data_IF_232510643966
#
_entry.id   IF_232510643966
#
_cell.length_a   1.000
_cell.length_b   1.000
_cell.length_c   1.000
_cell.angle_alpha   90.00
_cell.angle_beta   90.00
_cell.angle_gamma   90.00
#
_symmetry.space_group_name_H-M   'P 1'
#
loop_
_entity.id
_entity.type
_entity.pdbx_description
1 polymer ?
#
# COMPACT_ATOMS: atom_id res chain seq x y z
N UNK A 1 -13.60 29.80 -8.15
CA UNK A 1 -14.36 28.85 -9.62
C UNK A 1 -15.25 28.22 -9.10
N UNK A 2 -16.31 27.67 -9.76
CA UNK A 2 -17.02 26.85 -9.48
C UNK A 2 -17.29 25.20 -10.46
N UNK A 3 -17.46 24.51 -9.79
CA UNK A 3 -17.87 23.38 -10.23
C UNK A 3 -18.68 22.29 -9.51
N UNK A 4 -19.25 21.53 -10.34
CA UNK A 4 -19.98 20.10 -9.92
C UNK A 4 -19.29 19.33 -8.66
N UNK A 5 -18.45 18.93 -9.47
CA UNK A 5 -17.45 17.71 -8.82
C UNK A 5 -16.06 18.79 -8.41
N UNK A 6 -15.51 18.87 -7.52
CA UNK A 6 -14.53 19.34 -6.50
C UNK A 6 -13.72 17.79 -6.28
N UNK A 7 -12.54 17.74 -7.07
CA UNK A 7 -11.91 16.71 -6.85
C UNK A 7 -10.40 17.15 -6.21
N UNK A 8 -10.02 16.25 -4.97
CA UNK A 8 -9.21 16.63 -4.15
C UNK A 8 -7.64 15.46 -4.09
N UNK A 9 -6.88 15.56 -5.47
CA UNK A 9 -5.71 14.61 -5.24
C UNK A 9 -5.99 14.26 -6.46
N UNK A 10 -5.09 14.33 -7.18
CA UNK A 10 -4.52 13.70 -8.82
C UNK A 10 -3.96 12.28 -8.81
N UNK A 11 -3.50 11.37 -7.70
CA UNK A 11 -3.79 10.18 -7.00
C UNK A 11 -4.83 9.32 -8.67
N UNK A 12 -4.38 8.10 -8.21
CA UNK A 12 -5.05 7.34 -8.60
C UNK A 12 -6.67 6.83 -8.60
N UNK A 13 -7.11 7.19 -7.84
CA UNK A 13 -8.74 7.48 -7.12
C UNK A 13 -9.14 8.61 -7.94
N UNK A 14 -8.39 10.02 -7.44
CA UNK A 14 -8.89 11.28 -8.05
C UNK A 14 -8.77 11.21 -10.27
N UNK A 15 -8.17 10.45 -10.08
CA UNK A 15 -7.63 10.48 -11.83
C UNK A 15 -8.71 10.11 -12.30
N UNK A 16 -8.91 8.47 -11.88
CA UNK A 16 -9.80 7.39 -12.50
C UNK A 16 -11.20 8.36 -12.42
N UNK A 17 -11.67 8.67 -11.34
CA UNK A 17 -12.88 9.42 -11.29
C UNK A 17 -12.93 10.32 -12.05
N UNK A 18 -12.22 11.27 -11.98
CA UNK A 18 -12.26 12.08 -13.26
C UNK A 18 -12.49 11.66 -14.22
N UNK A 19 -11.58 10.99 -14.70
CA UNK A 19 -11.77 10.32 -16.10
C UNK A 19 -13.08 9.80 -16.32
N UNK A 20 -13.73 8.51 -15.44
CA UNK A 20 -14.61 8.48 -15.37
C UNK A 20 -15.92 9.15 -15.48
N UNK A 21 -15.70 10.20 -15.44
CA UNK A 21 -16.94 11.53 -15.64
C UNK A 21 -16.66 11.71 -16.69
N UNK A 22 -15.59 12.02 -17.10
CA UNK A 22 -15.42 12.57 -18.72
C UNK A 22 -15.78 11.40 -19.91
N UNK A 23 -15.35 10.23 -19.59
CA UNK A 23 -16.06 9.27 -20.58
C UNK A 23 -17.52 9.08 -20.58
N UNK A 24 -18.04 9.63 -19.57
CA UNK A 24 -19.78 9.61 -19.73
C UNK A 24 -20.09 10.80 -20.03
N UNK A 25 -19.31 11.82 -20.71
CA UNK A 25 -19.85 13.38 -21.46
C UNK A 25 -19.81 14.21 -19.77
N UNK A 26 -19.55 13.92 -18.51
CA UNK A 26 -19.66 15.10 -17.52
C UNK A 26 -18.52 15.83 -17.17
N UNK A 27 -18.49 17.09 -18.07
CA UNK A 27 -17.26 18.10 -18.29
C UNK A 27 -17.23 18.64 -17.25
N UNK A 28 -18.15 18.59 -15.86
CA UNK A 28 -18.47 19.84 -15.28
C UNK A 28 -17.45 19.39 -13.34
N UNK A 29 -16.15 19.45 -13.24
CA UNK A 29 -15.33 18.68 -12.74
C UNK A 29 -14.15 19.81 -12.74
N UNK A 30 -13.12 19.79 -11.49
CA UNK A 30 -11.72 20.56 -11.40
C UNK A 30 -11.50 19.11 -10.80
N UNK A 31 -9.95 18.86 -10.75
CA UNK A 31 -8.83 18.31 -9.97
C UNK A 31 -8.06 19.22 -9.37
N UNK A 32 -8.03 18.87 -8.23
CA UNK A 32 -6.30 19.94 -7.55
C UNK A 32 -5.47 18.78 -7.27
N UNK A 33 -4.34 19.31 -7.48
CA UNK A 33 -3.44 18.44 -6.87
C UNK A 33 -2.00 18.97 -6.41
N UNK A 34 -1.36 18.75 -5.47
CA UNK A 34 -0.49 19.63 -4.73
C UNK A 34 1.23 19.57 -5.49
N UNK A 35 1.12 18.30 -5.89
CA UNK A 35 2.52 17.81 -6.55
C UNK A 35 2.53 18.74 -8.08
N UNK A 36 3.08 18.62 -8.14
CA UNK A 36 3.99 19.71 -9.80
C UNK A 36 3.54 18.42 -11.15
N UNK A 37 3.47 17.15 -10.55
CA UNK A 37 3.07 16.17 -11.02
C UNK A 37 1.84 15.05 -10.78
N UNK A 38 0.91 14.65 -11.56
CA UNK A 38 0.14 13.14 -10.86
C UNK A 38 0.78 12.10 -10.99
N UNK A 39 -0.61 11.36 -9.96
CA UNK A 39 0.26 10.04 -9.89
C UNK A 39 0.02 9.71 -8.40
N UNK A 40 0.36 10.32 -7.36
CA UNK A 40 0.50 10.22 -6.09
C UNK A 40 1.48 9.12 -5.64
N UNK A 41 0.75 8.00 -4.89
CA UNK A 41 2.07 7.25 -4.37
C UNK A 41 2.98 6.85 -5.76
N UNK A 42 1.79 6.26 -6.86
CA UNK A 42 1.93 5.71 -7.92
C UNK A 42 2.79 6.57 -8.83
N UNK A 43 3.93 7.44 -8.34
CA UNK A 43 4.14 8.42 -9.10
C UNK A 43 5.60 7.58 -9.53
N UNK A 44 6.41 7.78 -10.37
CA UNK A 44 7.75 7.62 -10.69
C UNK A 44 8.70 8.60 -11.50
N UNK A 45 10.04 8.73 -10.99
CA UNK A 45 11.25 9.19 -12.01
C UNK A 45 12.10 8.57 -12.40
N UNK A 46 12.86 9.34 -13.35
CA UNK A 46 13.65 8.64 -13.75
C UNK A 46 14.92 8.76 -12.90
N UNK A 47 15.73 7.61 -12.73
CA UNK A 47 16.64 7.64 -11.68
C UNK A 47 17.73 6.81 -12.42
N UNK A 48 19.11 7.01 -12.58
CA UNK A 48 20.33 5.99 -13.38
C UNK A 48 19.86 5.71 -14.57
N UNK A 49 19.41 6.33 -15.20
CA UNK A 49 19.07 6.01 -16.71
C UNK A 49 17.47 5.31 -16.87
N UNK A 50 16.95 5.08 -15.66
CA UNK A 50 15.83 4.06 -15.83
C UNK A 50 14.37 4.51 -14.38
N UNK A 51 13.26 3.81 -14.60
CA UNK A 51 12.41 4.16 -14.02
C UNK A 51 12.36 3.58 -12.88
N UNK A 52 12.03 4.34 -11.77
CA UNK A 52 12.04 4.26 -10.27
C UNK A 52 11.19 4.64 -9.50
N UNK A 53 9.59 3.55 -8.86
CA UNK A 53 8.67 4.01 -8.15
C UNK A 53 9.00 4.83 -7.03
N UNK A 54 8.75 6.13 -6.87
CA UNK A 54 9.30 6.85 -5.74
C UNK A 54 8.59 6.74 -4.71
N UNK A 55 6.79 5.87 -4.97
CA UNK A 55 5.86 5.99 -3.70
C UNK A 55 6.38 4.27 -3.19
N UNK A 56 7.35 3.68 -3.65
CA UNK A 56 7.44 2.47 -3.25
C UNK A 56 6.62 1.11 -4.45
N UNK A 57 7.27 0.12 -4.56
CA UNK A 57 6.80 -0.72 -5.34
C UNK A 57 5.30 -0.87 -5.45
N UNK A 58 4.70 -0.81 -6.63
CA UNK A 58 3.53 -0.47 -7.21
C UNK A 58 3.44 -1.22 -8.34
N UNK A 59 2.22 -2.47 -8.57
CA UNK A 59 2.14 -3.08 -10.05
C UNK A 59 0.63 -3.83 -10.36
N UNK A 60 0.36 -3.49 -11.40
CA UNK A 60 -1.43 -3.66 -12.01
C UNK A 60 -1.03 -5.36 -11.51
N UNK A 61 -2.26 -5.66 -10.87
CA UNK A 61 -2.82 -6.64 -10.17
C UNK A 61 -3.96 -7.67 -11.37
N UNK A 62 -3.14 -8.59 -12.14
CA UNK A 62 -4.46 -9.06 -13.26
C UNK A 62 -5.62 -10.05 -12.90
N UNK A 63 -5.80 -9.89 -11.57
CA UNK A 63 -7.15 -10.35 -10.94
C UNK A 63 -8.08 -9.41 -11.31
N UNK A 64 -8.06 -8.68 -12.17
CA UNK A 64 -8.86 -7.54 -12.08
C UNK A 64 -9.91 -7.05 -13.52
N UNK A 65 -9.66 -7.87 -14.34
CA UNK A 65 -9.98 -7.51 -15.46
C UNK A 65 -10.63 -5.92 -16.43
N UNK A 66 -11.60 -5.19 -15.41
CA UNK A 66 -12.20 -4.74 -15.44
C UNK A 66 -11.37 -3.19 -15.33
N UNK A 67 -10.58 -3.50 -14.61
CA UNK A 67 -9.26 -2.43 -14.18
C UNK A 67 -8.61 -2.40 -14.94
N UNK A 68 -7.90 -3.39 -15.52
CA UNK A 68 -7.00 -3.66 -16.70
C UNK A 68 -7.52 -3.21 -17.82
N UNK A 69 -8.58 -3.61 -18.07
CA UNK A 69 -9.27 -2.79 -19.34
C UNK A 69 -9.12 -1.33 -19.30
N UNK A 70 -9.72 -0.97 -17.98
CA UNK A 70 -9.72 0.63 -18.14
C UNK A 70 -8.48 1.19 -18.15
N UNK A 71 -7.39 1.19 -17.03
CA UNK A 71 -6.12 1.56 -17.77
C UNK A 71 -5.37 1.41 -19.05
N UNK A 72 -5.41 0.24 -19.45
CA UNK A 72 -5.42 -0.01 -21.05
C UNK A 72 -5.88 0.92 -21.92
N UNK A 73 -6.65 1.59 -21.94
CA UNK A 73 -7.17 2.92 -22.61
C UNK A 73 -6.25 3.86 -22.84
N UNK A 74 -5.73 4.01 -21.87
CA UNK A 74 -4.74 5.14 -21.08
C UNK A 74 -2.90 4.87 -21.96
N UNK A 75 -3.01 3.28 -21.43
CA UNK A 75 -1.19 2.68 -21.91
C UNK A 75 -1.76 1.38 -21.99
N UNK A 76 -1.45 1.17 -23.69
CA UNK A 76 -1.99 -0.01 -24.12
C UNK A 76 -1.41 -1.05 -23.63
N UNK A 77 -1.70 -1.97 -23.79
CA UNK A 77 -1.40 -3.17 -23.11
C UNK A 77 -0.04 -3.85 -23.95
N UNK A 78 -0.16 -3.91 -25.05
CA UNK A 78 1.50 -4.07 -25.27
C UNK A 78 2.70 -3.59 -24.82
N UNK A 79 2.78 -1.98 -23.79
CA UNK A 79 3.58 -1.49 -23.20
C UNK A 79 4.08 -2.09 -22.08
N UNK A 80 3.10 -3.16 -21.79
CA UNK A 80 3.24 -3.75 -20.32
C UNK A 80 3.90 -4.86 -20.32
N UNK A 81 4.44 -5.19 -20.05
CA UNK A 81 5.14 -6.85 -19.37
C UNK A 81 4.24 -7.38 -18.52
N UNK A 82 4.04 -8.76 -18.60
CA UNK A 82 3.24 -9.34 -17.06
C UNK A 82 4.13 -10.52 -17.05
N UNK A 83 4.25 -10.22 -15.31
CA UNK A 83 5.00 -11.48 -14.72
C UNK A 83 4.23 -12.19 -13.21
N UNK A 84 4.96 -13.17 -13.46
CA UNK A 84 4.77 -14.25 -12.06
C UNK A 84 5.60 -14.04 -11.04
N UNK A 85 4.68 -13.77 -10.04
CA UNK A 85 5.48 -12.83 -8.87
C UNK A 85 6.62 -13.80 -8.37
N UNK A 86 8.16 -13.42 -8.28
CA UNK A 86 8.89 -14.21 -7.28
C UNK A 86 9.19 -13.01 -5.76
N UNK A 87 8.56 -13.76 -5.29
CA UNK A 87 9.19 -12.54 -4.09
C UNK A 87 9.18 -13.55 -2.44
N UNK A 88 10.36 -13.26 -2.04
CA UNK A 88 11.10 -14.08 -1.11
C UNK A 88 11.51 -13.37 0.34
N UNK A 89 11.93 -13.32 1.16
CA UNK A 89 12.00 -13.44 2.83
C UNK A 89 13.22 -14.04 3.05
N UNK A 90 14.21 -13.21 3.30
CA UNK A 90 15.69 -12.69 3.78
C UNK A 90 15.45 -13.08 4.83
N UNK A 91 16.21 -14.12 6.17
CA UNK A 91 15.75 -14.10 7.79
C UNK A 91 17.26 -14.52 7.78
N UNK A 92 17.30 -14.42 9.46
CA UNK A 92 18.51 -14.78 9.83
C UNK A 92 18.19 -15.64 11.16
N UNK A 93 18.42 -17.29 11.30
CA UNK A 93 17.70 -18.26 11.85
C UNK A 93 18.58 -18.50 13.02
N UNK A 94 18.24 -19.15 14.44
CA UNK A 94 19.43 -19.91 14.90
C UNK A 94 19.12 -21.32 14.55
N UNK A 95 20.12 -22.10 14.45
CA UNK A 95 19.85 -23.10 14.07
C UNK A 95 19.03 -24.36 15.63
N UNK A 96 17.93 -25.31 15.60
CA UNK A 96 17.72 -25.91 16.75
C UNK A 96 18.72 -26.23 17.49
N UNK A 97 19.55 -26.84 16.34
CA UNK A 97 20.84 -27.90 17.17
C UNK A 97 22.00 -27.06 17.03
N UNK A 98 22.24 -25.44 17.12
CA UNK A 98 23.14 -24.83 17.31
C UNK A 98 23.53 -24.24 18.86
N UNK A 99 24.49 -25.22 19.89
CA UNK A 99 25.17 -24.89 20.91
C UNK A 99 25.44 -23.04 21.05
N UNK A 100 26.26 -22.11 20.01
CA UNK A 100 26.17 -21.33 20.12
C UNK A 100 25.48 -20.26 19.98
N UNK A 101 23.96 -20.60 19.55
CA UNK A 101 23.54 -19.63 19.22
C UNK A 101 23.28 -18.55 17.74
N UNK A 102 24.50 -18.57 17.14
CA UNK A 102 25.12 -18.23 16.07
C UNK A 102 24.00 -18.37 14.92
N UNK A 103 23.58 -17.66 14.42
CA UNK A 103 22.13 -17.17 13.49
C UNK A 103 22.80 -17.46 12.07
N UNK A 104 22.34 -18.13 11.08
CA UNK A 104 22.45 -18.77 9.90
C UNK A 104 21.76 -17.77 9.05
N UNK A 105 22.07 -16.94 7.85
CA UNK A 105 20.99 -16.76 6.56
C UNK A 105 20.53 -17.62 6.28
N UNK A 106 19.08 -17.85 6.04
CA UNK A 106 18.00 -18.30 4.89
C UNK A 106 17.31 -17.65 4.00
N UNK A 107 17.00 -18.08 2.49
CA UNK A 107 16.33 -17.11 2.12
C UNK A 107 15.41 -18.21 1.65
N UNK A 108 13.60 -17.84 1.34
CA UNK A 108 12.57 -18.85 1.27
C UNK A 108 11.66 -17.80 0.52
N UNK A 109 10.97 -18.77 -0.46
CA UNK A 109 9.74 -17.65 -1.04
C UNK A 109 8.78 -17.16 0.19
N UNK A 110 7.91 -15.83 -0.40
CA UNK A 110 6.96 -15.67 0.61
C UNK A 110 5.15 -16.36 0.29
N UNK A 111 4.70 -16.85 0.57
CA UNK A 111 5.03 -16.31 2.56
C UNK A 111 5.23 -17.02 3.22
N UNK A 112 5.64 -17.08 4.74
CA UNK A 112 7.26 -17.66 5.24
C UNK A 112 6.05 -18.94 5.44
N UNK A 113 4.72 -18.91 6.12
CA UNK A 113 4.02 -19.82 6.44
C UNK A 113 3.82 -21.26 5.14
N UNK A 114 4.01 -20.56 4.42
CA UNK A 114 3.59 -21.37 2.97
C UNK A 114 4.71 -22.43 2.98
N UNK A 115 6.15 -21.66 2.95
CA UNK A 115 7.16 -22.06 2.52
C UNK A 115 8.54 -22.50 3.50
N UNK A 116 7.73 -22.74 4.49
CA UNK A 116 8.72 -23.64 5.37
C UNK A 116 9.81 -24.86 5.21
N UNK A 117 8.94 -25.48 4.17
CA UNK A 117 9.65 -26.44 3.67
C UNK A 117 10.81 -26.14 2.86
N UNK A 118 11.52 -25.08 2.73
CA UNK A 118 12.43 -24.97 1.77
C UNK A 118 13.86 -24.96 3.50
N UNK A 119 13.13 -25.14 4.81
CA UNK A 119 14.15 -24.66 5.56
C UNK A 119 14.78 -25.86 5.82
N UNK A 120 15.93 -26.40 6.50
CA UNK A 120 16.27 -27.83 6.88
C UNK A 120 14.97 -28.43 8.11
N UNK A 121 14.97 -29.39 7.64
CA UNK A 121 13.86 -30.55 8.91
C UNK A 121 14.39 -30.05 10.07
N UNK A 122 15.05 -29.63 10.94
CA UNK A 122 15.01 -29.52 12.60
C UNK A 122 14.58 -28.06 12.14
N UNK A 123 14.36 -27.39 11.45
CA UNK A 123 13.87 -25.66 11.66
C UNK A 123 12.24 -26.09 11.28
N UNK A 124 12.20 -27.18 10.25
CA UNK A 124 10.42 -27.24 10.13
C UNK A 124 9.65 -27.53 11.20
N UNK A 125 10.39 -29.03 11.84
CA UNK A 125 10.05 -28.95 12.47
C UNK A 125 9.58 -28.37 14.04
N UNK A 126 10.77 -27.46 14.21
CA UNK A 126 10.62 -26.51 15.17
C UNK A 126 9.25 -25.62 15.14
N UNK A 127 9.06 -25.03 13.50
CA UNK A 127 7.68 -24.11 13.25
C UNK A 127 6.80 -24.94 13.73
N UNK A 128 6.49 -26.22 12.61
CA UNK A 128 5.59 -27.31 12.78
C UNK A 128 5.03 -27.45 14.16
N UNK A 129 5.43 -27.56 14.98
CA UNK A 129 5.29 -27.83 16.63
C UNK A 129 4.98 -26.68 17.30
N UNK A 130 5.57 -25.26 16.73
CA UNK A 130 5.16 -24.13 17.67
C UNK A 130 3.73 -23.72 16.90
N UNK A 131 3.23 -23.74 15.43
CA UNK A 131 2.06 -23.65 14.70
C UNK A 131 0.56 -24.68 15.00
N UNK A 132 1.36 -25.86 15.62
CA UNK A 132 0.30 -27.05 16.30
C UNK A 132 -0.20 -26.62 17.40
N UNK A 133 0.71 -26.17 18.50
CA UNK A 133 0.93 -25.45 19.93
C UNK A 133 -0.02 -24.05 19.47
N UNK A 134 -0.14 -23.54 18.86
CA UNK A 134 -1.07 -21.74 18.19
C UNK A 134 -2.25 -21.90 18.99
N UNK A 135 -3.00 -21.01 19.50
CA UNK A 135 -4.19 -20.82 20.36
C UNK A 135 -5.24 -20.97 19.10
N UNK A 136 -5.38 -20.67 17.80
CA UNK A 136 -6.23 -21.14 17.27
C UNK A 136 -6.53 -22.40 16.88
N UNK A 137 -5.53 -23.14 16.79
CA UNK A 137 -5.45 -24.90 16.81
C UNK A 137 -5.71 -25.78 17.94
N UNK A 138 -6.12 -24.72 18.90
CA UNK A 138 -6.10 -24.80 20.45
C UNK A 138 -7.89 -24.85 20.72
N UNK A 139 -8.56 -23.92 20.50
CA UNK A 139 -10.20 -23.54 19.82
C UNK A 139 -10.16 -22.16 21.25
N UNK A 140 -8.90 -21.57 21.62
CA UNK A 140 -8.62 -20.57 21.98
C UNK A 140 -9.07 -19.14 21.47
N UNK A 141 -10.46 -18.47 21.97
CA UNK A 141 -10.62 -17.11 20.80
C UNK A 141 -9.38 -16.27 20.27
N UNK A 142 -10.27 -15.85 19.26
CA UNK A 142 -9.50 -14.56 18.23
C UNK A 142 -9.42 -13.60 19.31
N UNK A 143 -7.82 -13.38 19.53
CA UNK A 143 -7.12 -11.81 19.71
C UNK A 143 -7.92 -10.62 19.41
N UNK A 144 -8.21 -9.59 19.94
CA UNK A 144 -8.48 -8.31 19.16
C UNK A 144 -7.34 -7.02 18.75
N UNK A 145 -6.04 -7.89 19.57
CA UNK A 145 -4.72 -6.78 19.10
C UNK A 145 -4.00 -7.70 18.04
N UNK A 146 -3.53 -6.92 17.29
CA UNK A 146 -2.50 -7.36 15.99
C UNK A 146 -1.52 -8.58 16.53
N UNK A 147 -0.65 -7.96 17.61
CA UNK A 147 0.17 -9.12 18.09
C UNK A 147 0.13 -10.06 18.39
N UNK A 148 -1.25 -9.98 19.50
CA UNK A 148 -1.84 -11.39 19.77
C UNK A 148 -1.97 -12.28 18.99
N UNK A 149 -2.67 -11.97 18.05
CA UNK A 149 -3.03 -12.54 16.94
C UNK A 149 -2.28 -13.61 16.36
N UNK A 150 -0.78 -12.10 15.73
CA UNK A 150 0.70 -13.43 15.04
C UNK A 150 0.64 -14.45 15.81
N UNK A 151 0.45 -14.18 17.21
CA UNK A 151 1.04 -15.79 18.16
C UNK A 151 0.01 -17.01 18.16
N UNK A 152 -1.16 -16.14 18.33
CA UNK A 152 -2.44 -16.67 18.17
C UNK A 152 -2.73 -17.50 16.79
N UNK A 153 -2.81 -17.22 15.76
CA UNK A 153 -2.55 -17.90 14.09
C UNK A 153 -1.07 -18.89 13.72
N UNK A 154 -0.32 -18.30 13.92
CA UNK A 154 1.30 -18.60 13.65
C UNK A 154 1.97 -19.42 14.50
N UNK A 155 1.89 -19.14 16.02
CA UNK A 155 2.84 -20.04 16.81
C UNK A 155 3.82 -18.89 17.17
N UNK A 156 4.62 -19.25 18.49
CA UNK A 156 5.66 -18.37 18.49
C UNK A 156 6.50 -18.13 18.35
N UNK A 157 7.05 -18.63 17.13
CA UNK A 157 8.11 -19.38 16.63
C UNK A 157 8.18 -18.30 15.63
N UNK A 158 7.32 -18.42 14.24
CA UNK A 158 6.63 -17.95 13.34
C UNK A 158 6.70 -16.25 13.45
N UNK A 159 5.85 -15.67 14.76
CA UNK A 159 5.95 -14.72 15.21
C UNK A 159 7.13 -13.93 16.23
N UNK A 160 7.94 -14.73 16.58
CA UNK A 160 9.60 -13.89 17.11
C UNK A 160 9.94 -13.81 15.84
N UNK A 161 10.11 -14.81 14.80
CA UNK A 161 11.34 -15.36 14.19
C UNK A 161 11.21 -13.55 12.72
N UNK A 162 9.79 -13.76 11.97
CA UNK A 162 9.34 -13.63 11.01
C UNK A 162 8.55 -11.88 11.13
N UNK A 163 7.41 -12.47 12.13
CA UNK A 163 5.76 -12.07 11.89
C UNK A 163 5.63 -10.49 12.61
N UNK A 164 6.40 -10.63 13.71
CA UNK A 164 6.33 -9.42 14.98
C UNK A 164 7.39 -8.54 14.32
N UNK A 165 8.89 -8.55 14.03
CA UNK A 165 9.73 -7.88 13.98
C UNK A 165 9.33 -7.17 12.57
N UNK A 166 9.22 -8.25 11.35
CA UNK A 166 8.90 -7.50 10.09
C UNK A 166 7.62 -6.41 9.93
N UNK A 167 6.86 -6.71 10.96
CA UNK A 167 5.80 -5.82 10.82
C UNK A 167 6.01 -4.30 11.76
N UNK A 168 6.87 -4.65 12.89
CA UNK A 168 6.90 -3.56 13.36
C UNK A 168 8.48 -2.53 12.67
N UNK A 169 9.07 -2.97 11.63
CA UNK A 169 9.45 -2.31 10.70
C UNK A 169 8.47 -1.43 9.99
N UNK A 170 7.52 -2.14 9.08
CA UNK A 170 6.46 -1.79 8.36
C UNK A 170 5.73 -0.47 8.84
N UNK A 171 4.98 -1.01 10.01
CA UNK A 171 3.27 -0.57 10.24
C UNK A 171 3.86 0.60 11.65
N UNK A 172 4.35 0.10 12.36
CA UNK A 172 4.71 0.47 13.80
C UNK A 172 5.46 -0.03 14.71
N UNK A 173 6.16 0.65 15.29
CA UNK A 173 6.86 0.63 16.87
C UNK A 173 6.49 -0.45 17.41
N UNK A 174 5.43 0.09 18.01
CA UNK A 174 4.04 -0.97 19.15
C UNK A 174 2.97 -1.40 18.35
N UNK A 175 3.19 -2.70 17.99
CA UNK A 175 2.16 -3.22 17.08
C UNK A 175 1.01 -3.70 18.11
N UNK A 176 0.99 -3.60 19.50
CA UNK A 176 -0.22 -3.42 20.05
C UNK A 176 -1.61 -2.50 19.84
N UNK A 177 -1.13 -1.27 19.30
CA UNK A 177 -1.86 -0.61 19.02
C UNK A 177 -3.14 -0.61 17.70
N UNK A 178 -2.93 -1.76 16.66
CA UNK A 178 -2.70 -2.02 15.86
C UNK A 178 -4.45 -3.47 15.94
N UNK A 179 -5.44 -3.24 15.22
CA UNK A 179 -6.36 -4.34 15.52
C UNK A 179 -6.15 -5.38 14.46
N UNK A 180 -7.46 -6.19 14.58
CA UNK A 180 -7.70 -7.47 13.73
C UNK A 180 -8.45 -7.92 12.63
N UNK A 181 -9.54 -6.27 12.74
CA UNK A 181 -10.40 -6.30 11.71
C UNK A 181 -10.22 -6.49 9.96
N UNK A 182 -8.89 -5.98 10.17
CA UNK A 182 -8.42 -5.83 8.59
C UNK A 182 -7.22 -7.07 7.79
N UNK A 183 -7.40 -8.63 8.80
CA UNK A 183 -6.91 -9.47 8.61
C UNK A 183 -6.87 -10.35 7.13
N UNK A 184 -8.34 -10.21 6.81
CA UNK A 184 -8.61 -11.09 5.45
C UNK A 184 -7.50 -10.98 4.16
N UNK A 185 -6.49 -9.94 4.21
CA UNK A 185 -6.28 -9.39 3.67
C UNK A 185 -4.44 -10.26 3.76
N UNK A 186 -4.72 -10.65 4.68
CA UNK A 186 -3.06 -11.74 4.66
C UNK A 186 -3.07 -12.81 4.63
N UNK A 187 -2.22 -13.35 3.99
CA UNK A 187 -2.07 -14.93 3.96
C UNK A 187 -2.78 -16.22 4.90
N UNK A 188 -3.70 -17.19 4.28
CA UNK A 188 -4.43 -17.41 5.38
C UNK A 188 -3.92 -19.22 5.09
N UNK A 189 -2.63 -19.64 5.90
CA UNK A 189 -2.27 -20.98 5.92
C UNK A 189 -2.88 -21.75 7.11
N UNK A 190 -3.39 -22.49 7.25
CA UNK A 190 -3.19 -23.93 8.51
C UNK A 190 -2.37 -24.40 8.23
N UNK A 191 -2.21 -25.11 9.62
CA UNK A 191 -1.21 -26.14 10.24
C UNK A 191 -1.12 -27.29 9.09
N UNK A 192 -2.66 -27.68 8.84
CA UNK A 192 -2.62 -29.23 7.64
C UNK A 192 -1.56 -28.67 6.19
N UNK A 193 -2.29 -27.36 5.91
CA UNK A 193 -1.85 -27.06 4.65
C UNK A 193 -0.41 -26.92 4.83
N UNK A 194 0.67 -26.23 6.14
CA UNK A 194 1.77 -26.34 6.45
C UNK A 194 1.94 -27.21 6.16
N UNK A 195 1.84 -28.00 6.98
CA UNK A 195 2.29 -29.88 7.29
C UNK A 195 2.42 -30.71 5.30
N UNK A 196 1.08 -30.40 5.12
CA UNK A 196 1.35 -30.61 3.62
C UNK A 196 1.99 -30.29 2.62
N UNK A 197 2.64 -28.55 2.99
CA UNK A 197 3.53 -28.67 2.16
C UNK A 197 5.43 -28.60 2.68
N UNK A 198 5.36 -29.40 3.19
CA UNK A 198 6.31 -29.71 3.89
C UNK A 198 6.43 -31.07 3.67
N UNK A 199 5.90 -31.88 3.47
CA UNK A 199 5.54 -33.30 2.97
C UNK A 199 5.77 -33.19 1.26
N UNK A 200 5.03 -32.51 0.73
CA UNK A 200 5.13 -32.11 -0.93
C UNK A 200 6.39 -31.42 -1.39
N UNK A 201 7.18 -30.67 -0.73
CA UNK A 201 7.94 -29.91 -1.23
C UNK A 201 7.48 -28.46 -1.80
N UNK A 202 5.80 -27.90 -1.34
CA UNK A 202 5.36 -27.27 -2.12
C UNK A 202 4.54 -25.79 -1.41
N UNK A 203 4.66 -24.85 -2.01
CA UNK A 203 3.19 -24.22 -0.86
C UNK A 203 2.18 -24.40 -1.21
N UNK A 204 1.47 -24.76 -0.01
CA UNK A 204 -0.20 -24.22 0.24
C UNK A 204 -0.92 -23.77 0.96
N UNK A 205 -2.31 -23.56 0.54
CA UNK A 205 -3.13 -22.38 1.47
C UNK A 205 -2.82 -21.13 -0.12
N UNK A 206 -4.17 -20.32 1.07
CA UNK A 206 -4.25 -19.12 -0.03
C UNK A 206 -2.60 -18.00 -0.06
N UNK A 207 -3.01 -18.24 -1.37
CA UNK A 207 -1.84 -17.06 -1.70
C UNK A 207 -1.79 -15.54 -2.08
N UNK A 208 -0.73 -15.31 -1.33
CA UNK A 208 -1.25 -13.23 -1.57
C UNK A 208 -1.63 -12.60 -2.54
N UNK A 209 -2.04 -11.66 -2.71
CA UNK A 209 -2.33 -10.83 -3.66
C UNK A 209 -1.36 -10.98 -4.94
N UNK A 210 -1.15 -10.29 -5.96
CA UNK A 210 -0.22 -9.93 -7.33
C UNK A 210 0.63 -11.44 -7.62
N UNK A 211 -0.40 -12.39 -7.69
CA UNK A 211 0.30 -13.65 -7.92
C UNK A 211 0.81 -13.90 -9.46
N UNK A 212 0.15 -12.42 -9.80
CA UNK A 212 0.86 -12.25 -11.39
C UNK A 212 0.56 -10.81 -11.62
N UNK A 213 1.46 -10.19 -12.17
CA UNK A 213 1.27 -8.44 -12.38
C UNK A 213 1.68 -8.15 -13.66
N UNK A 214 0.77 -7.08 -13.82
CA UNK A 214 1.79 -6.19 -15.21
C UNK A 214 2.39 -4.96 -14.28
N UNK A 215 3.94 -4.95 -15.21
CA UNK A 215 4.64 -3.53 -14.92
C UNK A 215 4.86 -2.85 -16.30
N UNK A 216 4.98 -1.61 -17.02
CA UNK A 216 5.31 -0.89 -17.85
C UNK A 216 6.51 -1.23 -18.58
N UNK A 217 6.87 -1.73 -19.44
CA UNK A 217 7.95 -2.01 -19.93
C UNK A 217 9.32 -1.02 -20.37
N UNK A 218 8.83 0.46 -20.30
CA UNK A 218 10.03 1.63 -20.21
C UNK A 218 9.25 2.61 -19.14
N UNK A 219 8.41 2.72 -18.80
CA UNK A 219 8.28 4.64 -17.94
C UNK A 219 8.01 4.00 -16.64
N UNK A 220 8.30 3.14 -15.98
CA UNK A 220 7.68 3.01 -15.00
C UNK A 220 5.78 2.88 -14.58
N UNK A 221 5.59 2.96 -13.12
CA UNK A 221 4.20 2.52 -13.14
C UNK A 221 3.21 3.97 -12.70
N UNK A 222 4.63 4.98 -12.80
CA UNK A 222 3.95 6.22 -12.95
C UNK A 222 2.91 6.87 -13.93
N UNK A 223 3.79 6.31 -15.45
CA UNK A 223 3.67 6.87 -16.58
C UNK A 223 1.90 6.71 -17.18
N UNK A 224 0.92 5.53 -16.37
CA UNK A 224 -0.56 5.37 -16.78
C UNK A 224 -1.23 6.67 -16.08
N UNK A 225 -0.46 7.09 -15.16
CA UNK A 225 -1.07 8.22 -14.39
C UNK A 225 -1.07 9.61 -14.99
N UNK A 226 -0.07 9.70 -15.65
CA UNK A 226 1.00 11.16 -16.13
C UNK A 226 -0.23 11.21 -17.65
N UNK A 227 -0.52 10.03 -18.48
CA UNK A 227 -1.45 9.70 -18.97
C UNK A 227 -2.46 10.50 -19.02
N UNK A 228 -3.11 9.74 -18.08
CA UNK A 228 -5.26 10.03 -17.45
C UNK A 228 -5.14 11.00 -16.83
N UNK A 229 -3.86 12.24 -16.43
CA UNK A 229 -3.45 13.61 -16.38
C UNK A 229 -3.78 14.24 -17.27
N UNK A 230 -3.03 14.14 -18.54
CA UNK A 230 -3.05 15.12 -19.52
C UNK A 230 -4.49 14.76 -20.76
N UNK A 231 -4.70 13.72 -19.93
CA UNK A 231 -6.68 13.76 -20.56
C UNK A 231 -7.70 14.94 -20.13
N UNK A 232 -7.25 15.33 -18.56
CA UNK A 232 -8.19 16.37 -18.01
C UNK A 232 -7.50 17.55 -18.46
N UNK A 233 -6.51 17.99 -19.26
CA UNK A 233 -6.01 19.55 -19.63
C UNK A 233 -6.63 20.71 -18.47
N UNK A 234 -7.57 21.00 -18.95
CA UNK A 234 -7.68 22.85 -18.13
C UNK A 234 -8.25 22.27 -16.75
N UNK A 235 -8.85 21.27 -16.78
CA UNK A 235 -9.86 20.75 -14.94
C UNK A 235 -8.63 20.38 -14.58
N UNK A 236 -7.35 20.46 -14.54
CA UNK A 236 -6.51 20.00 -13.82
C UNK A 236 -5.93 20.83 -13.32
N UNK A 237 -5.36 21.42 -12.04
CA UNK A 237 -4.64 22.10 -11.82
C UNK A 237 -3.67 21.31 -10.40
N UNK A 238 -2.83 21.86 -10.77
CA UNK A 238 -1.09 21.29 -10.16
C UNK A 238 -0.08 22.18 -9.46
N UNK A 239 0.70 22.02 -8.78
CA UNK A 239 1.44 22.81 -8.08
C UNK A 239 0.65 23.37 -6.79
N UNK A 240 -0.63 23.40 -6.59
CA UNK A 240 -1.21 23.81 -5.66
C UNK A 240 -1.80 23.06 -4.46
N UNK A 241 -1.77 23.11 -3.19
CA UNK A 241 -2.45 21.77 -2.17
C UNK A 241 -3.78 23.16 -1.37
N UNK A 242 -4.08 22.06 -0.90
CA UNK A 242 -5.58 22.40 -0.52
C UNK A 242 -5.23 22.49 1.09
N UNK A 243 -5.37 23.89 1.50
CA UNK A 243 -5.70 24.67 2.75
C UNK A 243 -6.88 24.28 3.61
N UNK A 244 -7.95 24.33 3.30
CA UNK A 244 -9.21 23.77 4.31
C UNK A 244 -10.34 23.80 3.20
N UNK A 245 -11.40 23.09 3.80
CA UNK A 245 -13.09 23.24 3.04
C UNK A 245 -13.80 23.86 4.15
N UNK A 246 -14.48 24.40 3.82
CA UNK A 246 -16.08 24.77 4.43
C UNK A 246 -16.82 23.91 3.91
N UNK A 247 -17.41 23.11 5.49
CA UNK A 247 -18.47 22.33 4.99
C UNK A 247 -19.81 22.49 5.11
N UNK A 248 -19.66 23.78 5.31
CA UNK A 248 -21.25 24.19 5.54
C UNK A 248 -21.49 24.80 3.55
N UNK A 249 -20.20 25.41 3.04
CA UNK A 249 -20.86 26.30 1.93
C UNK A 249 -20.33 25.50 0.87
N UNK A 250 -19.41 24.44 1.17
CA UNK A 250 -18.73 23.47 0.03
C UNK A 250 -17.60 24.11 -0.64
N UNK A 251 -16.96 24.89 -0.07
CA UNK A 251 -15.80 25.95 -0.93
C UNK A 251 -14.42 25.49 -0.57
N UNK A 252 -13.62 25.05 -1.10
CA UNK A 252 -12.15 24.86 -1.45
C UNK A 252 -10.78 25.94 -1.26
N UNK A 253 -10.42 25.81 -0.04
CA UNK A 253 -9.78 26.96 -0.46
C UNK A 253 -8.26 26.47 -0.50
N UNK A 254 -7.43 27.08 -1.64
CA UNK A 254 -6.55 26.07 -1.53
C UNK A 254 -5.42 27.30 -1.08
N UNK A 255 -3.67 26.72 -1.38
CA UNK A 255 -2.94 27.16 -0.46
C UNK A 255 -2.42 28.50 -1.13
N UNK A 256 -2.29 28.69 -2.14
CA UNK A 256 -2.40 30.43 -2.97
C UNK A 256 -3.65 31.15 -2.70
N UNK A 257 -4.61 30.41 -2.12
CA UNK A 257 -6.09 31.82 -1.84
C UNK A 257 -7.10 31.38 -2.66
N UNK A 258 -7.03 30.64 -3.41
CA UNK A 258 -7.97 30.21 -4.86
C UNK A 258 -9.03 29.62 -4.29
N UNK A 259 -10.13 29.89 -4.36
CA UNK A 259 -11.73 29.27 -3.72
C UNK A 259 -12.38 28.76 -5.01
N UNK A 260 -12.56 27.40 -4.57
CA UNK A 260 -13.35 26.72 -5.36
C UNK A 260 -15.14 26.34 -4.53
N UNK A 261 -16.08 26.57 -5.03
CA UNK A 261 -17.18 26.05 -5.17
C UNK A 261 -17.70 24.32 -5.40
N UNK A 262 -18.22 23.83 -5.28
CA UNK A 262 -18.31 22.83 -5.43
C UNK A 262 -20.07 22.17 -5.15
N UNK A 263 -20.53 21.65 -5.82
CA UNK A 263 -21.64 20.78 -5.42
C UNK A 263 -21.26 19.55 -4.79
N UNK A 264 -20.44 18.69 -4.97
CA UNK A 264 -19.68 17.72 -4.29
C UNK A 264 -18.31 17.70 -4.59
N UNK A 265 -17.56 17.62 -3.09
CA UNK A 265 -15.98 17.64 -2.96
C UNK A 265 -15.82 16.00 -3.05
N UNK A 266 -14.80 15.34 -4.15
CA UNK A 266 -14.50 14.26 -3.49
C UNK A 266 -13.17 14.15 -3.16
N UNK A 267 -12.52 13.53 -1.87
CA UNK A 267 -11.53 13.77 -0.93
C UNK A 267 -11.06 12.28 -1.04
N UNK A 268 -9.80 12.73 -1.96
CA UNK A 268 -9.08 11.61 -1.57
C UNK A 268 -7.43 11.74 -1.12
N UNK A 269 -7.38 12.82 -0.59
CA UNK A 269 -6.35 13.33 0.46
C UNK A 269 -6.38 12.79 1.86
N UNK A 270 -5.36 12.89 2.61
CA UNK A 270 -5.63 12.53 4.22
C UNK A 270 -6.05 13.54 4.63
N UNK A 271 -7.28 12.88 5.75
CA UNK A 271 -8.31 13.89 6.72
C UNK A 271 -7.13 14.94 7.34
N UNK A 272 -6.38 14.85 7.72
CA UNK A 272 -5.58 15.38 9.11
C UNK A 272 -4.25 16.19 8.13
N UNK A 273 -4.30 16.37 6.36
CA UNK A 273 -3.63 17.14 5.59
C UNK A 273 -4.07 18.36 5.45
N UNK A 274 -5.80 18.61 5.80
CA UNK A 274 -6.90 20.14 5.35
C UNK A 274 -7.35 20.18 6.34
N UNK A 275 -7.78 21.50 6.81
CA UNK A 275 -8.23 22.05 7.55
C UNK A 275 -9.97 21.64 7.67
N UNK A 276 -10.97 20.81 8.03
CA UNK A 276 -12.19 20.93 7.80
C UNK A 276 -12.76 22.20 8.84
N UNK A 277 -13.20 24.00 8.03
CA UNK A 277 -14.02 24.60 8.34
C UNK A 277 -15.27 24.09 8.96
N UNK A 278 -16.19 24.56 10.03
CA UNK A 278 -17.18 24.00 10.85
C UNK A 278 -17.55 22.83 11.28
N UNK A 279 -16.66 21.99 11.20
CA UNK A 279 -16.22 20.38 11.67
C UNK A 279 -16.38 20.54 13.22
N UNK A 280 -17.23 19.90 13.66
CA UNK A 280 -17.66 19.92 15.55
C UNK A 280 -16.17 19.22 15.87
N UNK A 281 -16.02 19.61 17.32
CA UNK A 281 -14.65 19.31 17.53
C UNK A 281 -14.71 17.58 17.91
N UNK A 282 -15.38 16.67 17.77
CA UNK A 282 -15.37 15.50 18.05
C UNK A 282 -15.32 14.62 16.77
N UNK A 283 -15.06 15.76 15.22
CA UNK A 283 -15.14 15.09 13.99
C UNK A 283 -13.58 15.18 13.88
N UNK A 284 -13.14 16.68 14.47
CA UNK A 284 -11.80 16.79 14.65
C UNK A 284 -10.64 15.81 15.32
N UNK A 285 -11.01 15.63 16.86
CA UNK A 285 -10.58 14.76 17.88
C UNK A 285 -10.87 13.01 16.87
N UNK A 286 -11.49 12.65 16.18
CA UNK A 286 -11.49 11.50 14.86
C UNK A 286 -10.59 11.71 14.41
N UNK A 287 -10.43 12.52 13.47
CA UNK A 287 -9.48 12.70 12.27
C UNK A 287 -7.95 12.67 12.97
N UNK A 288 -7.70 13.07 14.25
CA UNK A 288 -6.08 12.51 15.04
C UNK A 288 -6.06 11.59 15.15
N UNK A 289 -7.02 10.34 15.50
CA UNK A 289 -7.00 8.89 15.36
C UNK A 289 -6.70 8.51 14.44
N UNK A 290 -6.91 8.97 13.36
CA UNK A 290 -6.23 8.52 11.97
C UNK A 290 -5.19 8.71 11.85
N UNK A 291 -4.16 7.13 12.28
CA UNK A 291 -2.83 7.35 12.20
C UNK A 291 -2.15 6.69 10.48
N UNK A 292 -0.66 7.34 10.39
CA UNK A 292 -0.71 6.82 9.28
C UNK A 292 1.13 6.67 9.57
N UNK A 293 1.66 5.83 8.23
CA UNK A 293 3.11 5.97 8.34
C UNK A 293 3.80 6.81 7.52
N UNK A 294 5.13 7.14 7.13
CA UNK A 294 5.46 7.63 6.05
C UNK A 294 6.64 6.40 5.50
N UNK A 295 6.94 6.76 4.77
CA UNK A 295 8.16 5.77 4.12
C UNK A 295 9.50 6.36 3.26
N UNK A 296 10.54 5.95 3.21
CA UNK A 296 11.83 6.57 2.24
C UNK A 296 12.11 5.21 1.45
N UNK A 297 11.93 5.62 0.34
CA UNK A 297 12.59 4.88 -0.94
C UNK A 297 13.82 5.32 -1.35
N UNK A 298 14.68 4.57 -1.33
CA UNK A 298 16.27 5.06 -1.39
C UNK A 298 17.06 4.12 -2.42
N UNK A 299 17.39 4.73 -3.54
CA UNK A 299 18.03 4.13 -4.41
C UNK A 299 19.50 3.46 -4.12
N UNK A 300 19.54 2.29 -4.46
CA UNK A 300 20.98 1.42 -4.85
C UNK A 300 21.58 0.86 -6.11
N UNK A 301 22.77 1.44 -6.51
CA UNK A 301 22.92 1.70 -8.22
C UNK A 301 23.25 -0.01 -8.21
N UNK A 302 23.86 -0.93 -7.09
CA UNK A 302 24.45 -1.88 -7.15
C UNK A 302 23.53 -3.00 -7.79
N UNK A 303 23.83 -3.92 -8.42
CA UNK A 303 22.88 -5.16 -8.92
C UNK A 303 23.02 -6.33 -7.72
N UNK A 304 21.54 -6.68 -7.73
CA UNK A 304 21.99 -8.21 -7.01
C UNK A 304 21.68 -9.47 -8.01
N UNK A 305 22.66 -10.35 -7.32
CA UNK A 305 22.46 -11.63 -8.19
C UNK A 305 21.48 -12.50 -7.56
N UNK A 306 19.89 -12.03 -7.77
CA UNK A 306 18.71 -12.69 -7.52
C UNK A 306 17.51 -12.45 -8.88
N UNK A 307 16.80 -13.72 -8.92
CA UNK A 307 15.58 -13.48 -9.51
C UNK A 307 14.52 -13.26 -8.89
N UNK A 308 14.51 -12.55 -7.75
CA UNK A 308 13.38 -12.47 -7.43
C UNK A 308 13.13 -11.02 -7.87
N UNK A 309 11.73 -10.85 -7.65
CA UNK A 309 10.85 -8.98 -7.57
C UNK A 309 11.31 -8.25 -6.61
N UNK A 310 11.24 -8.92 -5.60
CA UNK A 310 11.33 -8.41 -3.87
C UNK A 310 11.77 -9.02 -2.81
N UNK A 311 11.99 -8.67 -1.92
CA UNK A 311 12.78 -9.58 -1.02
C UNK A 311 12.58 -8.66 0.34
N UNK A 312 11.57 -9.22 1.55
CA UNK A 312 11.69 -8.69 2.89
C UNK A 312 12.71 -9.46 3.77
N UNK A 313 12.81 -8.16 4.70
CA UNK A 313 13.85 -8.30 5.92
C UNK A 313 13.30 -7.88 6.96
N UNK A 314 12.89 -8.90 7.81
CA UNK A 314 12.27 -8.84 9.31
C UNK A 314 13.32 -8.69 9.98
N UNK A 315 14.77 -8.98 10.07
CA UNK A 315 15.71 -8.58 10.90
C UNK A 315 15.77 -7.03 11.12
N UNK A 316 16.01 -6.66 12.75
CA UNK A 316 15.92 -5.65 13.59
C UNK A 316 17.34 -4.56 13.22
N UNK A 317 18.40 -5.81 12.79
CA UNK A 317 19.31 -4.80 12.51
C UNK A 317 19.27 -4.23 11.34
N UNK A 318 18.88 -4.39 10.16
CA UNK A 318 18.56 -4.12 8.90
C UNK A 318 17.46 -2.83 8.90
N UNK A 319 17.56 -1.59 8.61
CA UNK A 319 16.51 -0.55 9.34
C UNK A 319 15.23 -0.79 7.59
N UNK A 320 15.50 -0.76 6.51
CA UNK A 320 14.37 -1.16 5.50
C UNK A 320 13.77 -2.63 5.56
N UNK A 321 12.57 -2.93 5.31
CA UNK A 321 11.85 -4.12 5.60
C UNK A 321 11.69 -4.47 4.29
N UNK A 322 12.06 -3.76 3.25
CA UNK A 322 11.94 -4.27 1.78
C UNK A 322 12.82 -4.16 0.64
N UNK A 323 13.06 -4.87 0.16
CA UNK A 323 14.11 -4.39 -1.51
C UNK A 323 13.08 -4.56 -2.36
N UNK A 324 12.94 -3.98 -3.70
CA UNK A 324 12.35 -4.03 -5.12
C UNK A 324 13.95 -4.34 -5.77
N UNK A 325 14.18 -5.20 -6.74
CA UNK A 325 15.26 -5.30 -7.84
C UNK A 325 14.53 -5.35 -8.97
N UNK A 326 15.40 -3.85 -9.54
CA UNK A 326 14.16 -2.80 -10.67
C UNK A 326 14.46 -4.00 -11.93
N UNK A 327 15.61 -4.44 -12.08
CA UNK A 327 16.41 -5.27 -13.29
C UNK A 327 15.17 -6.42 -13.33
N UNK A 328 14.70 -7.14 -12.00
CA UNK A 328 13.61 -8.56 -12.70
C UNK A 328 12.26 -7.81 -13.06
N UNK A 329 12.06 -6.41 -13.40
CA UNK A 329 10.61 -6.39 -14.05
C UNK A 329 10.65 -4.80 -14.86
N UNK A 330 11.93 -4.63 -14.58
CA UNK A 330 12.23 -3.14 -15.78
C UNK A 330 13.54 -3.71 -16.33
N UNK A 331 13.47 -4.70 -17.88
CA UNK A 331 14.47 -5.10 -18.26
C UNK A 331 15.40 -3.83 -18.70
N UNK A 332 16.44 -4.22 -18.58
CA UNK A 332 17.81 -2.97 -18.71
C UNK A 332 18.12 -1.83 -18.12
N UNK A 333 17.88 -1.92 -16.74
CA UNK A 333 17.62 -1.06 -15.95
C UNK A 333 18.84 -1.61 -14.61
N UNK A 334 19.46 -1.00 -13.94
CA UNK A 334 20.13 -1.41 -12.95
C UNK A 334 19.82 -1.22 -11.44
N UNK A 335 20.37 -1.96 -10.53
CA UNK A 335 19.90 -1.31 -9.22
C UNK A 335 19.15 -2.40 -8.53
N UNK A 336 18.24 -1.60 -7.40
CA UNK A 336 17.31 -1.98 -6.71
C UNK A 336 17.28 -0.36 -5.76
N UNK A 337 15.90 -0.31 -5.10
CA UNK A 337 15.88 0.50 -4.18
C UNK A 337 15.20 -0.56 -2.99
N UNK A 338 15.38 0.05 -1.34
CA UNK A 338 14.70 0.24 -0.73
C UNK A 338 13.61 0.89 0.37
N UNK A 339 13.07 0.27 1.06
CA UNK A 339 11.87 1.07 1.46
C UNK A 339 11.90 0.89 3.22
N UNK A 340 12.10 1.88 3.70
CA UNK A 340 12.68 2.36 4.89
C UNK A 340 11.14 2.70 5.47
N UNK A 341 10.65 2.41 6.34
CA UNK A 341 9.96 3.74 7.79
C UNK A 341 11.12 4.87 7.97
N UNK A 342 10.27 6.20 7.67
CA UNK A 342 11.00 7.31 7.91
C UNK A 342 11.20 7.12 9.57
N UNK A 343 10.78 7.28 10.45
CA UNK A 343 11.26 6.82 11.85
C UNK A 343 12.48 6.17 11.74
N UNK A 344 12.72 4.85 10.80
CA UNK A 344 14.20 4.29 11.07
C UNK A 344 14.72 4.35 9.54
N UNK A 345 14.83 5.44 9.38
CA UNK A 345 15.49 5.79 8.16
C UNK A 345 17.13 6.96 8.49
N UNK A 346 17.60 6.52 8.42
CA UNK A 346 19.45 7.34 8.73
C UNK A 346 20.09 8.02 7.17
N UNK A 347 20.00 9.03 6.46
CA UNK A 347 20.45 9.52 5.53
C UNK A 347 21.28 9.61 5.66
N UNK A 348 22.59 8.84 4.46
CA UNK A 348 23.97 8.79 3.94
C UNK A 348 23.77 9.99 3.16
N UNK A 349 25.33 10.34 2.97
CA UNK A 349 25.61 11.20 1.56
C UNK A 349 26.02 10.66 0.39
N UNK A 350 25.23 11.19 -0.32
CA UNK A 350 25.00 10.42 -1.93
C UNK A 350 23.41 9.83 -1.93
N UNK A 351 23.15 9.66 -1.13
CA UNK A 351 21.87 8.57 -1.25
C UNK A 351 20.49 9.58 -2.64
N UNK A 352 19.99 8.77 -2.80
CA UNK A 352 19.27 8.91 -3.79
C UNK A 352 17.76 8.41 -3.27
N UNK A 353 17.02 9.71 -2.37
CA UNK A 353 15.86 9.03 -1.29
C UNK A 353 14.87 10.10 -1.88
N UNK A 354 13.53 9.39 -1.74
CA UNK A 354 12.35 10.02 -2.26
C UNK A 354 11.56 9.41 -0.87
N UNK A 355 11.24 10.78 -0.08
CA UNK A 355 10.40 10.66 1.08
C UNK A 355 8.39 10.58 0.82
N UNK A 356 8.01 9.73 1.10
CA UNK A 356 6.65 9.93 1.22
C UNK A 356 5.87 9.86 2.58
N UNK A 357 5.38 10.83 2.87
CA UNK A 357 4.87 11.18 4.64
C UNK A 357 3.95 10.54 4.37
N UNK A 358 2.88 9.92 3.37
CA UNK A 358 1.97 9.42 3.78
C UNK A 358 2.01 7.86 3.06
N UNK A 359 2.46 7.20 3.27
CA UNK A 359 2.65 5.39 3.05
C UNK A 359 1.25 4.67 2.84
N UNK A 360 1.31 4.30 4.33
CA UNK A 360 0.34 3.57 5.08
C UNK A 360 -0.59 4.15 5.80
N UNK A 361 -2.67 3.60 5.64
CA UNK A 361 -3.31 4.46 7.13
C UNK A 361 -2.59 3.01 7.97
N UNK A 362 -2.56 3.61 9.04
CA UNK A 362 -2.78 2.07 10.04
C UNK A 362 -4.14 1.28 10.54
N UNK A 363 -4.21 0.30 10.54
CA UNK A 363 -5.35 -0.09 11.14
C UNK A 363 -5.32 -0.17 12.73
N UNK A 364 -5.56 0.39 13.54
CA UNK A 364 -5.30 1.02 14.75
C UNK A 364 -6.78 0.54 15.36
N UNK A 365 -6.95 -0.02 16.41
CA UNK A 365 -8.06 -0.32 17.31
C UNK A 365 -9.43 0.86 17.09
N UNK A 366 -8.62 2.53 17.36
CA UNK A 366 -9.96 3.23 17.35
C UNK A 366 -10.22 3.56 15.69
N UNK A 367 -9.59 2.61 14.65
CA UNK A 367 -9.45 3.42 13.24
C UNK A 367 -10.93 3.48 13.02
N UNK A 368 -11.74 1.72 12.99
CA UNK A 368 -12.51 1.58 12.83
C UNK A 368 -14.35 2.44 13.36
N UNK A 369 -14.41 2.97 14.15
CA UNK A 369 -15.25 4.00 14.89
C UNK A 369 -15.05 5.86 14.32
N UNK A 370 -13.23 5.86 14.57
CA UNK A 370 -13.01 7.57 14.09
C UNK A 370 -13.37 7.39 12.80
N UNK A 371 -12.96 6.96 11.67
CA UNK A 371 -13.30 6.86 9.98
C UNK A 371 -15.03 6.61 9.76
N UNK A 372 -15.87 5.84 10.45
CA UNK A 372 -16.87 6.01 10.14
C UNK A 372 -17.19 7.16 10.44
N UNK A 373 -17.03 7.92 11.64
CA UNK A 373 -17.82 9.17 12.18
C UNK A 373 -17.28 10.20 10.96
N UNK A 374 -16.13 10.44 10.72
CA UNK A 374 -15.38 11.13 9.77
C UNK A 374 -16.13 10.99 8.30
N UNK A 375 -16.27 9.96 7.61
CA UNK A 375 -17.11 10.24 6.32
C UNK A 375 -18.82 10.23 6.56
N UNK A 376 -19.15 9.64 7.95
CA UNK A 376 -20.63 10.21 7.55
C UNK A 376 -20.98 12.06 8.33
N UNK A 377 -19.82 12.61 8.50
CA UNK A 377 -20.00 13.59 9.03
C UNK A 377 -19.25 14.43 7.71
N UNK A 378 -19.11 14.23 6.65
CA UNK A 378 -18.40 14.07 5.28
C UNK A 378 -19.32 14.27 4.35
N UNK A 379 -19.66 12.80 4.59
CA UNK A 379 -21.18 12.85 3.61
C UNK A 379 -22.79 13.38 3.59
N UNK A 380 -22.60 13.82 4.93
CA UNK A 380 -23.78 15.47 5.43
C UNK A 380 -23.41 16.13 4.80
N UNK A 381 -22.22 16.61 4.63
CA UNK A 381 -21.83 17.78 3.82
C UNK A 381 -21.61 17.93 2.17
N UNK A 382 -21.74 16.92 1.84
CA UNK A 382 -21.60 16.13 0.43
C UNK A 382 -20.05 16.75 0.22
N UNK A 383 -19.84 15.68 0.91
CA UNK A 383 -17.94 15.40 0.71
C UNK A 383 -17.80 14.08 0.77
N UNK A 384 -17.31 13.66 -0.16
CA UNK A 384 -17.26 11.99 -0.14
C UNK A 384 -15.69 11.68 -0.21
N UNK A 385 -15.03 10.85 0.65
CA UNK A 385 -13.99 10.10 0.71
C UNK A 385 -13.95 9.10 0.16
N UNK A 386 -12.48 9.07 -0.82
CA UNK A 386 -12.39 7.90 -2.28
C UNK A 386 -11.41 7.47 -1.91
N UNK A 387 -10.57 5.95 -2.24
CA UNK A 387 -9.57 5.52 -1.67
C UNK A 387 -8.81 5.16 -0.88
N UNK A 388 -7.49 5.13 -1.29
CA UNK A 388 -6.64 5.01 -0.06
C UNK A 388 -6.39 6.39 1.40
N UNK A 389 -6.73 7.36 1.23
CA UNK A 389 -6.80 8.28 2.25
C UNK A 389 -7.78 8.65 2.32
N UNK A 390 -8.63 9.08 1.35
CA UNK A 390 -10.36 9.71 1.28
C UNK A 390 -11.02 8.89 2.71
N UNK A 391 -11.24 7.58 2.19
CA UNK A 391 -11.32 5.88 2.86
C UNK A 391 -10.73 5.78 4.06
N UNK A 392 -10.01 5.96 4.22
CA UNK A 392 -8.24 5.83 5.58
C UNK A 392 -8.39 4.20 5.37
N UNK A 393 -7.94 4.06 3.90
CA UNK A 393 -7.89 2.71 4.10
C UNK A 393 -6.55 1.63 3.55
N UNK A 394 -5.70 0.85 3.69
CA UNK A 394 -4.62 0.00 2.81
C UNK A 394 -5.29 -0.70 1.67
N UNK A 395 -5.49 0.33 0.77
CA UNK A 395 -5.88 -0.25 -1.00
C UNK A 395 -4.83 -0.15 -1.50
N UNK A 396 -4.77 -1.29 -2.54
CA UNK A 396 -3.47 -1.20 -3.92
C UNK A 396 -4.25 -0.53 -4.88
N UNK A 397 -3.40 -0.04 -5.86
CA UNK A 397 -4.11 0.75 -6.72
C UNK A 397 -5.11 0.21 -7.69
N UNK A 398 -5.04 -1.06 -7.71
CA UNK A 398 -6.34 -1.79 -8.45
C UNK A 398 -7.27 -1.28 -7.48
N UNK A 399 -7.63 -1.72 -7.06
CA UNK A 399 -8.39 -1.53 -5.57
C UNK A 399 -9.08 -0.51 -5.55
N UNK A 400 -8.11 0.86 -5.42
CA UNK A 400 -8.43 2.36 -5.92
C UNK A 400 -9.33 2.49 -7.08
N UNK A 401 -8.68 1.89 -8.08
CA UNK A 401 -9.11 2.44 -9.45
C UNK A 401 -10.47 1.62 -9.40
N UNK A 402 -10.98 0.27 -9.12
CA UNK A 402 -11.98 0.09 -8.93
C UNK A 402 -13.43 0.50 -8.16
N UNK A 403 -12.73 0.98 -7.12
CA UNK A 403 -13.62 1.84 -6.42
C UNK A 403 -14.09 3.24 -6.94
N UNK A 404 -13.36 3.70 -7.84
CA UNK A 404 -13.38 5.22 -8.21
C UNK A 404 -14.44 5.23 -9.51
N UNK A 405 -14.27 4.04 -10.06
CA UNK A 405 -14.74 3.38 -11.18
C UNK A 405 -16.51 3.24 -10.88
N UNK A 406 -16.51 2.82 -9.80
CA UNK A 406 -17.79 2.47 -8.92
C UNK A 406 -18.78 3.72 -8.37
N UNK A 407 -17.73 4.75 -7.62
CA UNK A 407 -18.31 5.73 -7.41
C UNK A 407 -18.89 6.80 -8.60
N UNK A 408 -18.06 6.98 -9.76
CA UNK A 408 -18.44 7.47 -10.75
C UNK A 408 -19.64 7.05 -11.55
N UNK A 409 -20.24 5.54 -11.87
CA UNK A 409 -20.85 5.07 -12.16
C UNK A 409 -22.23 5.35 -11.52
N UNK A 410 -22.57 5.35 -9.61
CA UNK A 410 -23.45 5.64 -8.96
C UNK A 410 -23.72 7.24 -9.02
N UNK A 411 -22.43 8.10 -8.80
CA UNK A 411 -22.89 9.69 -9.46
C UNK A 411 -23.16 10.30 -10.43
N UNK A 412 -22.67 9.03 -11.79
CA UNK A 412 -23.59 9.63 -12.70
C UNK A 412 -24.70 8.77 -13.07
N UNK A 413 -25.42 8.49 -12.55
CA UNK A 413 -27.12 7.64 -12.12
C UNK A 413 -26.95 6.25 -13.47
N UNK A 414 -25.76 5.69 -13.29
CA UNK A 414 -25.84 4.03 -14.36
C UNK A 414 -25.51 3.02 -13.06
#
# INVERSE_FOLDING_TARGET
MKAKYVILGGGPAGLTFANCLKNKGINDYIVVEKESTVGGLCRSEIVDGSPLDIGGGHFLDVRRPRVCEFLFKYMPEEEWDRYSRDSRISVDLVPPESSSGKTKKYELHHPFEANIWELPKSQQKRYLESIAAAGCNNGEPKPAKFVDWITWKLGKDIAKDYMIPYNTKMFASNLNELGTYWLDKLPNVSYEETLESCKQKKAYGSQPGHTEFYYPKKFGYGEVWLRMGAELSDKLITGVGVKSIDCMNRIVTLLDGTKIEGEYIISTIPWDSVELEWAPTKIKDSIKKLKSTSINITYIGENLNTDAHWIYYPGLDIDYHRILVRSNFCPGSKGYWTETRSERYHEKEGDITFKMDYAYPLNTIQKPEAIARVLDFAQKSHIIGLGRWGEHNHYNSDVTVDRAMKLADKMAGV
#
